data_IF_659626052118
#
_entry.id   IF_659626052118
#
_cell.length_a   1.000
_cell.length_b   1.000
_cell.length_c   1.000
_cell.angle_alpha   90.00
_cell.angle_beta   90.00
_cell.angle_gamma   90.00
#
_symmetry.space_group_name_H-M   'P 1'
#
loop_
_entity.id
_entity.type
_entity.pdbx_description
1 polymer ?
#
# COMPACT_ATOMS: atom_id res chain seq x y z
N UNK A 1 22.74 13.59 -18.50
CA UNK A 1 22.68 14.23 -17.24
C UNK A 1 22.66 13.22 -16.22
N UNK A 2 23.33 12.31 -15.44
CA UNK A 2 23.67 10.83 -14.96
C UNK A 2 23.00 11.20 -13.39
N UNK A 3 21.81 10.58 -13.54
CA UNK A 3 21.02 10.58 -11.97
C UNK A 3 22.28 9.61 -11.05
N UNK A 4 23.04 10.06 -9.99
CA UNK A 4 24.13 9.48 -9.62
C UNK A 4 23.04 9.69 -8.35
N UNK A 5 22.25 8.66 -7.87
CA UNK A 5 21.46 7.91 -6.56
C UNK A 5 22.95 7.00 -6.09
N UNK A 6 23.91 7.67 -5.50
CA UNK A 6 24.34 7.56 -4.11
C UNK A 6 23.95 7.73 -3.04
N UNK A 7 22.84 7.09 -2.39
CA UNK A 7 22.49 7.12 -0.62
C UNK A 7 21.67 5.94 -0.19
N UNK A 8 22.37 4.96 0.19
CA UNK A 8 21.84 3.87 1.18
C UNK A 8 21.13 4.76 2.27
N UNK A 9 20.10 5.65 1.78
CA UNK A 9 19.16 6.35 2.88
C UNK A 9 18.11 5.44 3.19
N UNK A 10 17.98 4.58 4.35
CA UNK A 10 17.00 3.67 4.69
C UNK A 10 15.95 4.77 5.22
N UNK A 11 14.96 4.64 3.97
CA UNK A 11 13.37 5.14 4.32
C UNK A 11 12.46 4.87 5.46
N UNK A 12 12.35 5.99 6.48
CA UNK A 12 11.54 5.72 7.72
C UNK A 12 10.02 5.24 7.37
N UNK A 13 9.63 4.22 8.06
CA UNK A 13 8.41 3.71 8.16
C UNK A 13 6.90 4.92 7.60
N UNK A 14 7.35 6.02 8.19
CA UNK A 14 6.41 7.45 7.36
C UNK A 14 6.75 7.51 5.96
N UNK A 15 7.68 7.63 5.96
CA UNK A 15 8.93 8.20 4.38
C UNK A 15 7.76 7.21 3.43
N UNK A 16 8.06 5.69 3.57
CA UNK A 16 7.60 4.90 2.96
C UNK A 16 6.22 5.02 2.82
N UNK A 17 5.47 5.29 3.87
CA UNK A 17 3.49 5.19 3.74
C UNK A 17 3.28 6.64 2.91
N UNK A 18 3.83 7.67 2.98
CA UNK A 18 3.75 9.07 2.11
C UNK A 18 4.05 8.58 0.55
N UNK A 19 5.24 7.65 0.32
CA UNK A 19 5.38 7.21 -1.26
C UNK A 19 4.04 6.33 -1.18
N UNK A 20 3.86 5.28 -0.86
CA UNK A 20 2.68 4.76 -1.43
C UNK A 20 1.33 5.76 -1.53
N UNK A 21 0.87 6.67 -0.66
CA UNK A 21 0.04 7.26 -0.81
C UNK A 21 -0.55 8.11 -1.70
N UNK A 22 1.09 8.89 -2.14
CA UNK A 22 1.21 9.42 -3.78
C UNK A 22 1.10 8.88 -4.68
N UNK A 23 1.54 7.78 -4.77
CA UNK A 23 1.60 6.55 -5.87
C UNK A 23 0.23 6.23 -6.00
N UNK A 24 -0.18 6.18 -5.23
CA UNK A 24 -1.95 5.28 -5.31
C UNK A 24 -2.03 6.56 -5.86
N UNK A 25 -2.12 7.72 -5.92
CA UNK A 25 -2.77 8.74 -6.31
C UNK A 25 -4.76 8.33 -5.90
N UNK A 26 -5.28 8.00 -4.70
CA UNK A 26 -6.67 8.12 -4.65
C UNK A 26 -6.84 9.73 -3.72
N UNK A 27 -7.86 9.98 -3.98
CA UNK A 27 -8.36 11.30 -3.41
C UNK A 27 -9.00 11.01 -2.49
N UNK A 28 -9.20 9.61 -1.80
CA UNK A 28 -9.85 9.27 -0.05
C UNK A 28 -7.68 9.59 0.72
N UNK A 29 -7.35 9.53 0.04
CA UNK A 29 -5.76 9.83 0.99
C UNK A 29 -5.94 11.06 1.36
N UNK A 30 -6.28 12.41 1.53
CA UNK A 30 -6.68 13.42 1.41
C UNK A 30 -6.36 13.56 3.22
N UNK A 31 -5.20 14.32 3.89
CA UNK A 31 -5.70 14.15 5.27
C UNK A 31 -5.79 15.82 5.45
N UNK A 32 -5.79 16.69 4.80
CA UNK A 32 -5.73 18.05 4.83
C UNK A 32 -7.45 18.45 3.95
N UNK A 33 -8.20 19.63 4.30
CA UNK A 33 -9.20 20.15 2.87
C UNK A 33 -8.88 21.79 3.47
N UNK A 34 -9.17 22.89 2.92
CA UNK A 34 -9.14 23.98 2.56
C UNK A 34 -10.13 24.68 3.34
N UNK A 35 -9.90 25.48 3.89
CA UNK A 35 -11.49 26.18 4.97
C UNK A 35 -12.05 27.28 4.04
N UNK A 36 -11.55 27.61 2.67
CA UNK A 36 -12.61 28.57 2.14
C UNK A 36 -13.90 27.68 1.34
N UNK A 37 -15.10 28.61 1.99
CA UNK A 37 -16.73 27.63 1.44
C UNK A 37 -16.50 27.69 0.13
N UNK A 38 -15.73 27.78 -0.93
CA UNK A 38 -16.20 27.87 -2.39
C UNK A 38 -15.21 27.13 -3.28
N UNK A 39 -14.39 26.50 -2.66
CA UNK A 39 -13.73 25.48 -3.13
C UNK A 39 -13.04 24.03 -2.18
N UNK A 40 -13.77 22.56 -2.18
CA UNK A 40 -13.65 21.83 -1.53
C UNK A 40 -12.53 21.05 -2.30
N UNK A 41 -10.95 21.72 -2.13
CA UNK A 41 -9.98 21.56 -2.52
C UNK A 41 -9.12 20.67 -1.37
N UNK A 42 -9.00 19.14 -1.65
CA UNK A 42 -8.59 18.18 -1.03
C UNK A 42 -6.78 18.30 -1.25
N UNK A 43 -6.31 17.99 0.52
CA UNK A 43 -4.87 17.82 0.61
C UNK A 43 -4.51 17.05 0.80
N UNK A 44 -3.22 16.96 0.72
CA UNK A 44 -1.92 15.87 1.33
C UNK A 44 -0.79 15.90 1.93
N UNK A 45 -0.63 16.47 3.00
CA UNK A 45 0.43 16.63 3.75
C UNK A 45 1.50 15.73 4.30
N UNK A 46 2.75 15.35 3.97
CA UNK A 46 3.27 14.31 4.07
C UNK A 46 3.97 14.37 5.43
N UNK A 47 4.76 13.25 5.69
CA UNK A 47 5.76 13.24 7.26
C UNK A 47 6.77 14.54 7.26
N UNK A 48 7.36 14.90 6.22
CA UNK A 48 8.48 15.84 6.02
C UNK A 48 7.46 17.66 6.03
N UNK A 49 6.14 17.18 5.95
CA UNK A 49 5.49 18.59 6.32
C UNK A 49 5.06 19.36 4.80
N UNK A 50 5.72 18.80 3.73
CA UNK A 50 5.56 19.22 2.14
C UNK A 50 3.83 18.74 2.25
N UNK A 51 2.95 19.52 1.54
CA UNK A 51 1.83 20.13 0.86
C UNK A 51 1.44 19.45 -0.64
N UNK A 52 0.57 18.43 -1.08
CA UNK A 52 0.15 18.19 -1.75
C UNK A 52 -1.20 18.70 -2.32
N UNK A 53 -1.45 19.10 -3.47
CA UNK A 53 -2.96 19.00 -3.36
C UNK A 53 -3.03 17.90 -4.81
N UNK A 54 -4.74 17.97 -4.85
CA UNK A 54 -5.47 16.81 -5.53
C UNK A 54 -5.32 17.58 -6.52
N UNK A 55 -4.99 17.05 -7.62
CA UNK A 55 -4.84 17.70 -8.77
C UNK A 55 -5.88 17.30 -10.11
N UNK A 56 -7.10 18.32 -10.26
CA UNK A 56 -8.43 17.60 -11.51
C UNK A 56 -8.67 16.70 -11.42
N UNK A 57 -9.00 16.03 -10.30
CA UNK A 57 -9.56 14.94 -10.29
C UNK A 57 -8.62 13.02 -10.74
N UNK A 58 -7.35 13.61 -10.59
CA UNK A 58 -6.20 12.57 -11.29
C UNK A 58 -5.23 12.11 -10.21
N UNK A 59 -4.69 12.89 -9.80
CA UNK A 59 -3.12 13.06 -9.05
C UNK A 59 -2.70 13.49 -8.11
N UNK A 60 -1.91 13.78 -7.16
CA UNK A 60 -1.23 14.54 -6.22
C UNK A 60 -0.25 15.18 -6.87
N UNK A 61 -0.14 16.71 -7.16
CA UNK A 61 0.75 17.67 -7.10
C UNK A 61 1.22 18.48 -6.10
N UNK A 62 2.25 18.87 -6.09
CA UNK A 62 2.89 19.70 -4.75
C UNK A 62 2.49 20.80 -4.98
N UNK A 63 2.23 20.80 -3.89
CA UNK A 63 1.45 22.30 -3.78
C UNK A 63 2.41 23.73 -3.28
N UNK A 64 3.73 24.10 -3.63
CA UNK A 64 4.62 24.94 -3.59
C UNK A 64 4.65 26.14 -2.96
N UNK A 65 3.43 27.07 -3.08
CA UNK A 65 2.94 28.03 -2.60
C UNK A 65 1.48 28.18 -2.32
N UNK A 66 0.76 27.25 -1.94
CA UNK A 66 -0.24 27.35 -1.46
C UNK A 66 -0.46 28.45 -0.27
N UNK A 67 -1.00 29.48 -0.18
CA UNK A 67 -1.35 30.54 0.49
C UNK A 67 -2.68 30.24 1.51
N UNK A 68 -3.72 29.23 1.28
CA UNK A 68 -4.83 29.08 1.97
C UNK A 68 -4.62 28.77 3.29
N UNK A 69 -5.69 28.70 4.41
CA UNK A 69 -5.83 28.12 5.59
C UNK A 69 -6.43 26.49 4.93
N UNK A 70 -5.19 25.82 5.80
CA UNK A 70 -6.14 24.51 5.48
C UNK A 70 -6.20 23.41 6.64
N UNK A 71 -7.55 22.99 6.76
CA UNK A 71 -7.98 22.10 8.51
C UNK A 71 -7.19 20.62 8.26
N UNK A 72 -7.27 20.26 8.89
CA UNK A 72 -7.13 18.75 8.99
C UNK A 72 -7.98 18.14 8.62
N UNK A 73 -8.67 16.93 7.37
CA UNK A 73 -9.55 16.30 7.53
C UNK A 73 -9.72 15.31 8.41
N UNK A 74 -10.73 15.24 9.56
CA UNK A 74 -11.08 14.08 10.25
C UNK A 74 -11.16 12.97 9.80
N UNK A 75 -9.89 12.11 9.10
CA UNK A 75 -9.69 10.73 9.04
C UNK A 75 -8.33 9.94 8.61
N UNK A 76 -7.93 9.17 9.48
CA UNK A 76 -7.60 7.93 9.44
C UNK A 76 -6.30 7.75 9.38
N UNK A 77 -5.27 8.76 9.18
CA UNK A 77 -3.90 8.75 8.71
C UNK A 77 -3.02 8.88 10.23
N UNK A 78 -3.16 9.56 11.38
CA UNK A 78 -2.87 8.79 12.32
C UNK A 78 -3.71 7.69 12.61
N UNK A 79 -2.72 6.16 13.36
CA UNK A 79 -3.24 4.98 13.72
C UNK A 79 -3.69 4.29 12.77
N UNK A 80 -2.82 3.35 11.89
CA UNK A 80 -3.58 2.41 11.27
C UNK A 80 -3.78 1.21 11.96
N UNK A 81 -5.25 0.94 11.61
CA UNK A 81 -6.21 0.29 12.38
C UNK A 81 -6.41 0.45 14.07
N UNK A 82 -6.69 1.34 14.42
CA UNK A 82 -7.24 2.02 15.42
C UNK A 82 -8.88 1.75 14.98
N UNK A 83 -10.10 0.67 16.20
CA UNK A 83 -11.23 0.77 15.84
C UNK A 83 -11.78 1.65 16.93
N UNK A 84 -13.06 1.70 16.68
CA UNK A 84 -13.56 2.26 17.36
C UNK A 84 -14.06 1.10 18.57
N UNK A 85 -14.77 1.19 19.87
CA UNK A 85 -15.33 0.63 20.56
C UNK A 85 -16.21 -0.61 20.22
N UNK A 86 -17.51 0.25 19.65
CA UNK A 86 -18.40 -0.16 19.01
C UNK A 86 -17.96 -1.27 17.38
N UNK A 87 -17.65 -0.67 17.03
CA UNK A 87 -16.37 -1.82 15.97
C UNK A 87 -15.43 -2.53 16.41
N UNK A 88 -15.18 -2.57 17.58
CA UNK A 88 -14.36 -3.65 17.95
C UNK A 88 -15.37 -5.11 18.62
N UNK A 89 -16.55 -4.76 19.65
CA UNK A 89 -17.77 -5.29 19.54
C UNK A 89 -18.41 -6.34 18.94
N UNK A 90 -18.47 -5.26 17.33
CA UNK A 90 -18.69 -5.72 15.92
C UNK A 90 -17.98 -6.82 15.40
N UNK A 91 -16.62 -6.81 15.60
CA UNK A 91 -15.73 -7.19 14.53
C UNK A 91 -15.02 -8.97 15.88
N UNK A 92 -15.62 -8.32 17.16
CA UNK A 92 -15.62 -9.36 18.06
C UNK A 92 -17.06 -10.50 17.50
N UNK A 93 -17.91 -10.08 17.34
CA UNK A 93 -19.35 -10.71 17.57
C UNK A 93 -19.06 -11.60 15.95
N UNK A 94 -18.40 -10.87 15.11
CA UNK A 94 -17.97 -11.22 13.62
C UNK A 94 -16.87 -12.58 13.83
N UNK A 95 -16.38 -12.86 15.13
CA UNK A 95 -15.15 -14.08 15.05
C UNK A 95 -14.14 -13.04 13.94
N UNK A 96 -13.51 -11.67 14.31
CA UNK A 96 -12.45 -11.52 14.30
C UNK A 96 -11.24 -11.34 15.50
N UNK A 97 -10.07 -11.57 15.03
CA UNK A 97 -9.23 -11.15 16.89
C UNK A 97 -8.98 -9.86 16.75
N UNK A 98 -9.65 -9.02 18.26
CA UNK A 98 -9.54 -7.98 18.16
C UNK A 98 -8.56 -7.77 19.08
N UNK A 99 -7.56 -6.63 19.13
CA UNK A 99 -6.38 -6.46 20.57
C UNK A 99 -6.90 -5.07 21.12
N UNK A 100 -6.63 -4.56 22.26
CA UNK A 100 -6.37 -3.53 23.01
C UNK A 100 -5.40 -3.02 23.40
N UNK A 101 -4.82 -1.85 23.81
CA UNK A 101 -3.78 -1.33 24.25
C UNK A 101 -3.76 -1.06 25.55
N UNK A 102 -2.89 -1.82 26.15
CA UNK A 102 -2.64 -1.55 27.55
C UNK A 102 -1.22 -1.62 28.43
N UNK A 103 -1.40 0.12 28.59
CA UNK A 103 0.16 0.47 28.55
C UNK A 103 0.80 1.05 27.50
N UNK A 104 1.52 0.24 27.07
CA UNK A 104 2.45 0.15 26.19
C UNK A 104 2.37 -1.23 25.12
N UNK A 105 1.50 -2.06 25.33
CA UNK A 105 1.40 -3.37 24.52
C UNK A 105 -0.02 -3.69 24.31
N UNK A 106 -0.23 -4.35 23.22
CA UNK A 106 -1.04 -4.63 22.61
C UNK A 106 -1.41 -6.11 23.12
N UNK A 107 -2.98 -6.08 23.53
CA UNK A 107 -3.16 -7.43 24.71
C UNK A 107 -4.67 -7.92 23.46
N UNK A 108 -5.04 -9.15 23.63
CA UNK A 108 -5.85 -9.88 23.58
C UNK A 108 -7.21 -9.28 23.84
N UNK A 109 -8.65 -9.14 23.31
CA UNK A 109 -9.83 -8.48 23.78
C UNK A 109 -10.41 -9.99 24.29
N UNK A 110 -10.31 -11.01 23.82
CA UNK A 110 -11.16 -12.28 23.66
C UNK A 110 -10.29 -12.86 25.00
N UNK A 111 -9.15 -12.98 24.87
CA UNK A 111 -8.51 -14.04 26.01
C UNK A 111 -8.35 -13.57 27.29
N UNK A 112 -8.72 -12.02 27.52
CA UNK A 112 -8.65 -11.32 29.02
C UNK A 112 -10.25 -10.80 29.18
N UNK A 113 -10.62 -10.85 30.65
CA UNK A 113 -11.69 -10.69 31.23
C UNK A 113 -12.19 -8.85 31.13
N UNK A 114 -12.16 -8.16 29.96
CA UNK A 114 -12.30 -7.12 29.78
C UNK A 114 -13.74 -6.52 30.15
N UNK A 115 -13.75 -5.93 30.95
CA UNK A 115 -15.72 -5.01 30.99
C UNK A 115 -15.98 -4.14 29.52
N UNK A 116 -17.02 -4.50 29.43
CA UNK A 116 -17.98 -4.01 28.70
C UNK A 116 -17.68 -2.62 28.29
N UNK A 117 -17.62 -1.91 29.38
CA UNK A 117 -17.46 -0.29 30.09
C UNK A 117 -16.00 0.32 29.22
N UNK A 118 -15.08 -0.61 28.68
CA UNK A 118 -14.04 -0.36 27.97
C UNK A 118 -14.11 -0.16 26.73
N UNK A 119 -15.20 -0.59 26.25
CA UNK A 119 -15.68 -0.38 24.16
C UNK A 119 -16.11 0.95 25.11
N UNK A 120 -16.91 0.78 25.79
CA UNK A 120 -18.09 2.52 25.49
C UNK A 120 -17.45 3.99 25.91
N UNK A 121 -16.20 3.65 26.77
CA UNK A 121 -15.23 4.73 26.53
C UNK A 121 -13.98 4.70 25.83
N UNK A 122 -13.72 6.25 26.26
CA UNK A 122 -12.22 6.33 24.74
C UNK A 122 -11.45 6.73 25.82
N UNK A 123 -10.93 5.70 26.99
CA UNK A 123 -9.59 5.51 27.70
C UNK A 123 -9.19 4.24 26.88
N UNK A 124 -9.57 3.48 26.12
CA UNK A 124 -8.80 2.03 25.25
C UNK A 124 -9.28 2.24 24.10
N UNK A 125 -7.85 2.38 23.52
CA UNK A 125 -7.34 2.05 21.92
C UNK A 125 -7.86 0.34 21.46
N UNK A 126 -8.28 0.20 20.51
CA UNK A 126 -8.61 -0.97 19.92
C UNK A 126 -8.03 -1.03 18.21
N UNK A 127 -7.65 -2.19 18.23
CA UNK A 127 -7.23 -2.61 16.48
C UNK A 127 -7.71 -4.04 16.49
N UNK A 128 -8.28 -4.37 15.18
CA UNK A 128 -8.07 -5.63 14.47
C UNK A 128 -6.58 -6.38 14.59
N UNK A 129 -6.45 -7.33 14.80
CA UNK A 129 -4.90 -8.33 14.98
C UNK A 129 -4.54 -8.00 13.82
N UNK A 130 -3.32 -7.66 13.44
CA UNK A 130 -2.27 -7.84 12.00
C UNK A 130 -2.34 -9.18 11.94
N UNK A 131 -3.52 -9.58 11.33
CA UNK A 131 -2.72 -11.22 10.44
C UNK A 131 -1.77 -11.14 9.56
N UNK A 132 -0.78 -11.56 9.78
CA UNK A 132 0.48 -11.84 8.48
C UNK A 132 0.20 -13.46 8.10
N UNK A 133 -0.49 -13.20 6.64
CA UNK A 133 -1.01 -14.52 6.17
C UNK A 133 0.19 -15.10 5.47
N UNK A 134 1.21 -16.08 6.07
CA UNK A 134 2.38 -16.66 5.35
C UNK A 134 1.46 -17.08 4.35
N UNK A 135 1.87 -16.75 2.82
CA UNK A 135 1.65 -17.31 1.78
C UNK A 135 3.14 -17.82 1.09
N UNK A 136 2.67 -19.36 0.98
CA UNK A 136 3.67 -19.97 0.30
C UNK A 136 3.41 -20.15 -0.85
N UNK A 137 4.12 -19.08 -1.98
CA UNK A 137 4.31 -19.23 -3.06
C UNK A 137 5.52 -20.09 -4.05
N UNK A 138 4.95 -21.54 -4.40
CA UNK A 138 5.99 -21.91 -5.83
C UNK A 138 6.23 -20.96 -6.94
N UNK A 139 6.99 -19.99 -7.30
CA UNK A 139 7.07 -19.26 -7.80
C UNK A 139 8.55 -19.63 -8.38
N UNK A 140 8.47 -20.54 -9.67
CA UNK A 140 9.40 -20.65 -10.89
C UNK A 140 10.77 -19.71 -10.94
N UNK A 141 11.52 -20.10 -10.16
CA UNK A 141 12.89 -19.11 -10.47
C UNK A 141 13.52 -18.49 -11.32
N UNK A 142 13.60 -17.34 -11.46
CA UNK A 142 13.61 -16.23 -13.33
C UNK A 142 15.26 -16.90 -12.97
N UNK A 143 15.78 -16.60 -14.64
CA UNK A 143 16.77 -16.59 -14.89
C UNK A 143 17.53 -15.61 -15.79
N UNK A 144 19.06 -15.27 -15.41
CA UNK A 144 19.28 -14.25 -16.23
C UNK A 144 19.85 -14.61 -17.83
N UNK A 145 18.75 -14.13 -19.13
CA UNK A 145 18.79 -14.65 -20.38
C UNK A 145 20.27 -14.11 -21.13
N UNK A 146 20.81 -14.82 -22.00
CA UNK A 146 21.83 -14.37 -23.20
C UNK A 146 21.50 -13.74 -24.47
N UNK A 147 22.28 -13.46 -25.07
CA UNK A 147 21.30 -12.91 -26.13
C UNK A 147 21.38 -13.87 -27.11
N UNK A 148 20.49 -13.81 -27.77
CA UNK A 148 19.81 -15.20 -28.81
C UNK A 148 18.17 -16.26 -27.79
N UNK A 149 18.68 -15.98 -26.45
CA UNK A 149 17.66 -16.87 -25.60
C UNK A 149 16.60 -16.57 -25.73
N UNK A 150 15.59 -17.42 -26.02
CA UNK A 150 14.03 -17.10 -25.89
C UNK A 150 13.46 -16.91 -25.10
N UNK A 151 12.70 -15.81 -24.19
CA UNK A 151 12.25 -15.87 -22.79
C UNK A 151 10.74 -15.18 -22.87
N UNK A 152 10.18 -16.22 -21.97
CA UNK A 152 8.87 -15.40 -21.21
C UNK A 152 9.15 -14.27 -20.29
N UNK A 153 7.98 -13.76 -20.35
CA UNK A 153 8.18 -12.06 -19.48
C UNK A 153 6.82 -11.85 -18.86
N UNK A 154 6.91 -11.00 -17.62
CA UNK A 154 5.95 -10.15 -17.76
C UNK A 154 5.54 -9.15 -18.74
N UNK A 155 4.52 -9.19 -18.99
CA UNK A 155 4.04 -8.17 -20.19
C UNK A 155 3.12 -6.90 -19.99
N UNK A 156 2.77 -5.83 -20.38
CA UNK A 156 1.09 -5.38 -19.83
C UNK A 156 0.75 -5.15 -20.81
N UNK A 157 1.06 -5.44 -22.29
CA UNK A 157 0.58 -5.65 -23.38
C UNK A 157 -0.34 -6.61 -23.93
N UNK A 158 -0.41 -7.30 -23.36
CA UNK A 158 -0.99 -8.73 -23.20
C UNK A 158 -2.36 -9.15 -22.55
N UNK A 159 -3.80 -9.05 -22.71
CA UNK A 159 -4.79 -9.11 -22.02
C UNK A 159 -4.29 -10.93 -20.79
N UNK A 160 -3.25 -11.22 -21.49
CA UNK A 160 -3.00 -12.78 -20.49
C UNK A 160 -1.50 -12.50 -19.67
N UNK A 161 -1.29 -11.70 -19.28
CA UNK A 161 -0.39 -11.13 -18.62
C UNK A 161 0.92 -11.26 -18.91
N UNK A 162 1.49 -11.84 -19.94
CA UNK A 162 3.00 -12.14 -20.60
C UNK A 162 3.12 -12.14 -22.00
N UNK A 163 4.85 -12.23 -21.95
CA UNK A 163 4.74 -12.37 -23.43
C UNK A 163 6.12 -13.17 -23.74
N UNK A 164 6.78 -13.04 -24.89
CA UNK A 164 7.88 -13.99 -25.45
C UNK A 164 8.43 -13.31 -26.33
N UNK A 165 9.54 -13.30 -26.27
CA UNK A 165 10.92 -12.51 -27.17
C UNK A 165 11.74 -12.68 -27.30
N UNK A 166 12.70 -12.98 -28.46
CA UNK A 166 14.21 -13.25 -28.07
C UNK A 166 15.64 -12.22 -27.51
N UNK A 167 16.08 -12.70 -26.70
CA UNK A 167 16.85 -11.45 -25.66
C UNK A 167 17.67 -11.08 -26.72
N UNK A 168 17.88 -9.90 -26.23
CA UNK A 168 19.18 -9.25 -27.73
C UNK A 168 18.78 -8.79 -28.73
N UNK A 169 17.44 -9.15 -29.26
CA UNK A 169 16.90 -8.68 -30.48
C UNK A 169 15.99 -7.91 -30.21
N UNK A 170 16.10 -6.87 -29.83
CA UNK A 170 14.92 -5.32 -29.42
C UNK A 170 14.75 -5.85 -27.86
N UNK A 171 14.44 -7.29 -27.49
CA UNK A 171 14.10 -7.12 -25.87
C UNK A 171 15.04 -6.71 -25.05
N UNK A 172 15.40 -5.84 -24.80
CA UNK A 172 16.33 -5.39 -23.59
C UNK A 172 16.20 -5.70 -22.17
N UNK A 173 17.04 -5.32 -21.37
CA UNK A 173 16.43 -5.67 -19.83
C UNK A 173 15.96 -5.35 -19.08
N UNK A 174 15.37 -3.70 -19.59
CA UNK A 174 14.51 -3.01 -19.20
C UNK A 174 12.71 -4.02 -19.06
N UNK A 175 12.67 -4.84 -20.16
CA UNK A 175 11.41 -5.67 -20.21
C UNK A 175 11.49 -6.79 -19.72
N UNK A 176 12.34 -7.16 -19.08
CA UNK A 176 12.37 -8.06 -18.00
C UNK A 176 12.93 -8.21 -17.18
N UNK A 177 12.75 -7.01 -16.15
CA UNK A 177 12.63 -6.35 -14.84
C UNK A 177 12.30 -7.16 -13.82
N UNK A 178 11.39 -7.79 -14.14
CA UNK A 178 10.35 -8.72 -13.11
C UNK A 178 11.13 -10.08 -13.30
N UNK A 179 11.91 -10.63 -14.34
CA UNK A 179 12.13 -11.75 -14.21
C UNK A 179 12.15 -12.61 -15.81
N UNK A 180 12.54 -13.46 -16.07
CA UNK A 180 12.45 -13.92 -17.22
C UNK A 180 12.18 -15.70 -17.16
N UNK A 181 11.59 -16.22 -17.45
CA UNK A 181 11.37 -17.30 -17.62
C UNK A 181 11.57 -18.63 -18.96
N UNK A 182 12.18 -19.66 -18.85
CA UNK A 182 12.60 -20.33 -20.16
C UNK A 182 11.09 -20.88 -20.92
N UNK A 183 9.82 -21.21 -20.07
CA UNK A 183 8.95 -22.19 -20.67
C UNK A 183 7.17 -21.20 -20.62
N UNK A 184 6.74 -21.21 -21.07
CA UNK A 184 5.13 -20.43 -21.31
C UNK A 184 4.46 -20.77 -19.93
N UNK A 185 4.44 -22.60 -19.07
CA UNK A 185 4.47 -22.97 -18.07
C UNK A 185 4.71 -22.13 -16.95
N UNK A 186 6.02 -22.04 -17.04
CA UNK A 186 6.03 -21.30 -15.63
C UNK A 186 5.63 -19.67 -15.69
N UNK A 187 5.46 -19.06 -16.75
CA UNK A 187 5.24 -17.62 -16.79
C UNK A 187 4.05 -17.48 -16.26
N UNK A 188 2.96 -18.63 -16.72
CA UNK A 188 1.69 -18.67 -16.12
C UNK A 188 1.09 -18.67 -14.83
N UNK A 189 2.25 -19.72 -13.92
CA UNK A 189 2.34 -19.90 -12.76
C UNK A 189 2.72 -18.62 -11.76
N UNK A 190 3.59 -17.92 -12.39
CA UNK A 190 3.97 -16.62 -11.67
C UNK A 190 2.59 -15.48 -12.11
N UNK A 191 1.93 -15.24 -13.40
CA UNK A 191 0.64 -14.39 -13.07
C UNK A 191 -0.34 -15.03 -12.88
N UNK A 192 -0.38 -15.92 -12.49
CA UNK A 192 -1.59 -16.80 -11.91
C UNK A 192 -1.71 -16.46 -10.47
N UNK A 193 -0.42 -16.65 -9.90
CA UNK A 193 0.22 -15.77 -8.05
C UNK A 193 -0.24 -14.68 -7.97
N UNK A 194 0.58 -13.79 -8.76
CA UNK A 194 0.21 -12.43 -8.90
C UNK A 194 -1.39 -11.68 -9.03
N UNK A 195 -2.33 -12.70 -9.65
CA UNK A 195 -3.48 -12.26 -10.12
C UNK A 195 -4.36 -12.60 -8.47
N UNK A 196 -3.61 -13.73 -7.90
CA UNK A 196 -4.52 -14.01 -6.28
C UNK A 196 -4.42 -12.86 -5.54
N UNK A 197 -2.71 -12.40 -5.36
CA UNK A 197 -2.31 -11.34 -4.34
C UNK A 197 -3.68 -10.19 -4.54
N UNK A 198 -3.41 -9.88 -6.05
CA UNK A 198 -4.29 -8.92 -5.95
C UNK A 198 -6.01 -9.20 -5.73
N UNK A 199 -6.37 -10.20 -6.05
CA UNK A 199 -7.77 -10.78 -5.34
C UNK A 199 -8.02 -10.39 -4.08
N UNK A 200 -6.29 -11.05 -3.68
CA UNK A 200 -6.76 -10.97 -1.79
C UNK A 200 -6.50 -9.81 -0.93
N UNK A 201 -6.34 -8.43 -1.99
CA UNK A 201 -6.11 -7.28 -1.28
C UNK A 201 -7.46 -6.03 -1.76
N UNK A 202 -8.50 -6.85 -1.99
CA UNK A 202 -10.05 -6.42 -2.35
C UNK A 202 -11.08 -6.41 -0.33
#
# INVERSE_FOLDING_TARGET
>A
MGFLFDTDDELTLPQLRDLVVLHRNDVNDANYESTYEEHDDLHFKDSSGKLYRWFCGSHWAEAASYKGEIRPIKNQYTEQSLISGADALRALADGKEVEYLYGTQWESATGNQILISAFIGDKFKFRIKPQTIKIELEIPKPFLPKDGDMVWFISRDNTCGYSHDVFGHGLEEKWIQYGAWRTKEEIKIVVEQLRKLKGHSK
#
